data_IF_351292041245
#
_entry.id   IF_351292041245
#
_cell.length_a   1.000
_cell.length_b   1.000
_cell.length_c   1.000
_cell.angle_alpha   90.00
_cell.angle_beta   90.00
_cell.angle_gamma   90.00
#
_symmetry.space_group_name_H-M   'P 1'
#
loop_
_entity.id
_entity.type
_entity.pdbx_description
1 polymer ?
#
# COMPACT_ATOMS: atom_id res chain seq x y z
N UNK A 1 -21.71 3.21 -61.60
CA UNK A 1 -22.10 4.31 -62.11
C UNK A 1 -22.62 5.19 -60.32
N UNK A 2 -20.80 5.70 -60.22
CA UNK A 2 -20.83 6.68 -60.12
C UNK A 2 -20.95 7.33 -58.81
N UNK A 3 -19.75 7.42 -57.80
CA UNK A 3 -20.13 8.18 -56.30
C UNK A 3 -19.08 8.56 -55.75
N UNK A 4 -18.40 9.78 -56.23
CA UNK A 4 -17.28 10.11 -56.28
C UNK A 4 -16.74 10.74 -54.71
N UNK A 5 -16.48 9.94 -53.55
CA UNK A 5 -15.73 10.88 -52.56
C UNK A 5 -14.92 12.25 -52.59
N UNK A 6 -15.69 13.00 -51.60
CA UNK A 6 -14.48 14.42 -51.54
C UNK A 6 -13.95 14.61 -50.74
N UNK A 7 -13.03 14.51 -50.34
CA UNK A 7 -11.86 14.95 -49.21
C UNK A 7 -11.69 16.15 -49.08
N UNK A 8 -12.39 16.23 -47.87
CA UNK A 8 -11.87 17.95 -47.56
C UNK A 8 -10.63 18.06 -46.42
N UNK A 9 -9.66 18.61 -47.22
CA UNK A 9 -8.07 19.04 -45.93
C UNK A 9 -8.76 20.19 -45.08
N UNK A 10 -8.42 20.23 -43.99
CA UNK A 10 -8.02 21.52 -43.30
C UNK A 10 -7.02 21.33 -42.57
N UNK A 11 -6.08 22.26 -43.06
CA UNK A 11 -4.11 22.42 -42.59
C UNK A 11 -4.57 23.69 -41.56
N UNK A 12 -3.89 23.73 -40.47
CA UNK A 12 -3.49 25.32 -39.50
C UNK A 12 -4.61 25.66 -38.90
N UNK A 13 -4.01 25.17 -37.41
CA UNK A 13 -3.71 26.50 -36.50
C UNK A 13 -3.72 25.59 -35.61
N UNK A 14 -2.10 25.35 -34.97
CA UNK A 14 -2.74 24.93 -33.30
C UNK A 14 -1.32 24.67 -32.94
N UNK A 15 -0.86 25.48 -32.90
CA UNK A 15 1.22 25.44 -32.41
C UNK A 15 0.94 26.00 -30.45
N UNK A 16 0.52 26.57 -30.57
CA UNK A 16 0.28 27.50 -29.30
C UNK A 16 -0.78 26.02 -28.48
N UNK A 17 -1.44 25.94 -28.36
CA UNK A 17 -2.18 25.17 -27.89
C UNK A 17 -1.55 23.75 -27.45
N UNK A 18 -1.04 23.56 -28.08
CA UNK A 18 -0.27 22.03 -27.46
C UNK A 18 1.15 22.50 -26.69
N UNK A 19 1.35 23.69 -26.43
CA UNK A 19 2.07 23.97 -25.12
C UNK A 19 1.08 23.68 -23.81
N UNK A 20 -0.20 23.94 -24.28
CA UNK A 20 -0.19 24.61 -23.00
C UNK A 20 -1.42 23.30 -22.44
N UNK A 21 -1.49 22.60 -23.41
CA UNK A 21 -1.81 21.46 -23.26
C UNK A 21 -1.17 20.54 -22.74
N UNK A 22 -0.19 20.45 -22.84
CA UNK A 22 1.25 19.74 -22.46
C UNK A 22 1.61 19.85 -21.12
N UNK A 23 1.45 21.27 -20.84
CA UNK A 23 1.64 21.75 -19.38
C UNK A 23 0.48 21.13 -18.44
N UNK A 24 -0.72 21.29 -18.91
CA UNK A 24 -1.83 21.14 -18.31
C UNK A 24 -1.49 19.52 -18.32
N UNK A 25 -1.46 18.98 -18.99
CA UNK A 25 -1.19 17.58 -19.17
C UNK A 25 -0.05 16.94 -17.90
N UNK A 26 0.65 17.81 -18.12
CA UNK A 26 1.66 17.02 -17.07
C UNK A 26 1.12 17.50 -15.48
N UNK A 27 0.48 18.31 -15.70
CA UNK A 27 0.15 19.14 -14.85
C UNK A 27 -0.96 17.67 -14.06
N UNK A 28 -1.40 17.56 -14.92
CA UNK A 28 -2.46 16.47 -14.83
C UNK A 28 -2.12 15.36 -14.56
N UNK A 29 -1.05 14.96 -15.00
CA UNK A 29 -0.19 14.15 -14.57
C UNK A 29 0.25 14.02 -13.31
N UNK A 30 0.56 15.16 -12.93
CA UNK A 30 1.09 15.15 -11.60
C UNK A 30 -0.05 15.09 -10.87
N UNK A 31 -0.92 15.24 -11.34
CA UNK A 31 -1.84 15.07 -10.11
C UNK A 31 -2.95 14.05 -10.22
N UNK A 32 -2.94 13.48 -11.52
CA UNK A 32 -2.88 12.32 -11.42
C UNK A 32 -1.82 11.33 -10.99
N UNK A 33 -1.14 11.51 -10.87
CA UNK A 33 0.17 11.04 -9.81
C UNK A 33 -0.15 10.34 -8.93
N UNK A 34 -0.28 11.42 -8.41
CA UNK A 34 -0.96 11.69 -7.25
C UNK A 34 -1.90 11.41 -6.79
N UNK A 35 -3.02 11.58 -7.59
CA UNK A 35 -4.47 11.03 -7.42
C UNK A 35 -4.31 9.15 -7.76
N UNK A 36 -3.26 9.23 -9.14
CA UNK A 36 -2.96 7.78 -9.07
C UNK A 36 -2.26 6.66 -7.63
N UNK A 37 -1.84 6.99 -6.96
CA UNK A 37 -1.50 6.96 -5.90
C UNK A 37 -2.07 7.25 -4.84
N UNK A 38 -3.06 7.80 -5.62
CA UNK A 38 -4.17 7.92 -4.12
C UNK A 38 -4.91 7.04 -4.23
N UNK A 39 -4.88 6.84 -5.46
CA UNK A 39 -6.22 5.30 -5.32
C UNK A 39 -5.94 4.63 -5.26
N UNK A 40 -4.50 3.98 -4.76
CA UNK A 40 -4.42 2.64 -3.52
C UNK A 40 -4.33 3.59 -2.76
N UNK A 41 -4.21 4.74 -2.42
CA UNK A 41 -4.32 4.98 -1.12
C UNK A 41 -5.94 5.42 -0.79
N UNK A 42 -6.59 5.55 -1.61
CA UNK A 42 -7.88 6.07 -1.57
C UNK A 42 -8.34 5.11 0.03
N UNK A 43 -8.52 3.89 -0.36
CA UNK A 43 -9.17 3.49 0.84
C UNK A 43 -7.87 3.89 2.28
N UNK A 44 -7.05 4.29 1.79
CA UNK A 44 -6.34 4.82 3.24
C UNK A 44 -6.84 6.08 3.78
N UNK A 45 -7.37 6.69 2.90
CA UNK A 45 -7.67 7.85 3.73
C UNK A 45 -8.27 7.90 5.00
N UNK A 46 -8.59 7.02 5.67
CA UNK A 46 -8.99 7.08 6.89
C UNK A 46 -8.18 6.36 7.62
N UNK A 47 -6.95 5.74 7.47
CA UNK A 47 -6.40 5.17 8.38
C UNK A 47 -4.90 5.13 7.60
N UNK A 48 -4.45 5.00 8.65
CA UNK A 48 -2.59 4.66 8.65
C UNK A 48 -2.28 3.12 8.04
N UNK A 49 -1.38 3.56 7.14
CA UNK A 49 -0.81 2.31 6.78
C UNK A 49 0.80 2.22 7.02
N UNK A 50 1.23 1.03 7.47
CA UNK A 50 2.52 0.87 8.23
C UNK A 50 3.01 -0.49 7.15
N UNK A 51 4.27 -0.43 6.64
CA UNK A 51 5.00 -1.65 6.31
C UNK A 51 5.99 -2.24 6.99
N UNK A 52 6.05 -3.08 7.66
CA UNK A 52 6.49 -3.76 8.33
C UNK A 52 7.37 -5.18 8.16
N UNK A 53 7.89 -5.64 9.24
CA UNK A 53 8.29 -7.07 9.53
C UNK A 53 8.24 -7.40 10.76
N UNK A 54 7.77 -8.19 11.36
CA UNK A 54 8.05 -9.31 12.32
C UNK A 54 9.00 -10.05 12.36
N UNK A 55 9.98 -10.39 11.18
CA UNK A 55 11.21 -10.85 10.89
C UNK A 55 12.57 -10.28 12.10
N UNK A 56 12.99 -11.48 12.74
CA UNK A 56 13.86 -11.47 13.43
C UNK A 56 14.90 -10.99 13.58
N UNK A 57 15.49 -11.27 12.06
CA UNK A 57 16.81 -12.00 11.64
C UNK A 57 17.66 -10.37 11.53
N UNK A 58 16.94 -9.33 11.59
CA UNK A 58 17.86 -8.07 11.70
C UNK A 58 17.16 -7.37 12.49
N UNK A 59 18.36 -7.80 13.59
CA UNK A 59 17.72 -6.96 15.08
C UNK A 59 16.73 -5.83 14.85
N UNK A 60 17.92 -5.04 14.03
CA UNK A 60 17.71 -3.12 14.39
C UNK A 60 16.46 -2.72 13.65
N UNK A 61 16.39 -3.58 12.54
CA UNK A 61 15.09 -3.55 11.67
C UNK A 61 13.59 -4.21 12.53
N UNK A 62 14.03 -5.26 13.06
CA UNK A 62 12.84 -5.47 13.93
C UNK A 62 12.41 -4.71 15.21
N UNK A 63 13.28 -4.27 15.92
CA UNK A 63 12.82 -2.97 17.08
C UNK A 63 12.84 -1.69 16.35
N UNK A 64 12.87 -1.33 15.29
CA UNK A 64 12.37 -0.47 15.09
C UNK A 64 10.98 -0.16 14.24
N UNK A 65 10.54 -1.59 13.63
CA UNK A 65 9.64 -1.65 13.53
C UNK A 65 8.30 -1.85 14.88
N UNK A 66 8.49 -2.67 15.86
CA UNK A 66 8.18 -2.98 16.84
C UNK A 66 7.88 -1.26 17.85
N UNK A 67 8.70 -0.55 17.88
CA UNK A 67 8.76 0.79 18.56
C UNK A 67 8.06 1.49 17.41
N UNK A 68 7.78 1.69 16.10
CA UNK A 68 6.87 2.50 15.20
C UNK A 68 5.62 1.65 15.21
N UNK A 69 5.19 0.41 15.60
CA UNK A 69 3.73 -0.27 15.85
C UNK A 69 3.63 0.09 17.22
N UNK A 70 4.52 -0.01 18.44
CA UNK A 70 3.85 0.41 19.76
C UNK A 70 3.05 2.01 19.67
N UNK A 71 4.02 2.99 18.69
CA UNK A 71 4.13 4.42 18.60
C UNK A 71 2.61 4.60 18.43
N UNK A 72 2.33 3.72 16.80
CA UNK A 72 1.04 4.20 16.12
C UNK A 72 0.07 3.60 16.97
N UNK A 73 0.08 2.34 17.83
CA UNK A 73 -1.35 1.45 18.48
C UNK A 73 -1.50 2.58 19.50
N UNK A 74 -0.71 3.62 19.96
CA UNK A 74 -1.05 4.60 21.65
C UNK A 74 -1.85 5.55 20.88
N UNK A 75 -2.03 5.83 19.41
CA UNK A 75 -2.90 6.62 19.38
C UNK A 75 -4.34 6.23 19.18
N UNK A 76 -4.77 4.79 18.75
CA UNK A 76 -6.09 4.23 19.42
C UNK A 76 -7.01 4.62 17.65
N UNK A 77 -6.11 4.44 16.58
CA UNK A 77 -6.53 5.11 15.22
C UNK A 77 -6.81 3.64 14.08
N UNK A 78 -7.50 3.32 13.04
CA UNK A 78 -7.25 2.47 12.36
C UNK A 78 -5.68 2.04 11.93
N UNK A 79 -5.06 1.06 12.31
CA UNK A 79 -3.82 1.30 11.55
C UNK A 79 -4.05 -0.47 10.60
N UNK A 80 -3.68 0.09 9.41
CA UNK A 80 -3.24 -1.26 8.12
C UNK A 80 -2.33 -1.70 8.14
N UNK A 81 -1.39 -3.24 8.98
CA UNK A 81 -0.34 -3.34 9.54
C UNK A 81 -0.05 -4.36 8.05
N UNK A 82 0.90 -3.89 7.10
CA UNK A 82 1.41 -5.15 6.28
C UNK A 82 2.61 -5.48 6.37
N UNK A 83 2.47 -7.01 6.77
CA UNK A 83 3.86 -7.40 6.93
C UNK A 83 4.26 -8.46 6.14
N UNK A 84 5.86 -7.51 5.81
CA UNK A 84 6.53 -8.37 4.54
C UNK A 84 6.76 -9.94 4.87
N UNK A 85 6.79 -9.85 5.75
CA UNK A 85 7.25 -11.69 6.12
C UNK A 85 5.89 -12.52 6.16
N UNK A 86 4.87 -12.04 6.13
CA UNK A 86 3.14 -13.07 6.48
C UNK A 86 3.09 -12.69 5.14
N UNK A 87 3.46 -11.87 3.96
CA UNK A 87 2.70 -11.45 2.95
C UNK A 87 3.74 -11.10 1.72
N UNK A 88 4.41 -11.73 1.10
CA UNK A 88 5.82 -10.76 -0.15
C UNK A 88 5.02 -9.86 -0.96
N UNK A 89 3.65 -10.33 -1.50
CA UNK A 89 3.19 -9.06 -1.96
C UNK A 89 3.05 -7.76 -2.15
N UNK A 90 3.43 -7.34 -0.50
CA UNK A 90 3.57 -6.32 0.29
C UNK A 90 4.71 -5.95 -0.03
N UNK A 91 6.26 -6.59 -0.30
CA UNK A 91 7.20 -6.19 -1.19
C UNK A 91 7.30 -5.35 -2.13
N UNK A 92 6.70 -5.99 -3.35
CA UNK A 92 6.42 -5.40 -4.05
C UNK A 92 5.76 -4.11 -4.29
N UNK A 93 4.42 -4.25 -3.36
CA UNK A 93 3.77 -3.04 -3.51
C UNK A 93 4.61 -1.41 -2.83
N UNK A 94 5.18 -2.20 -1.82
CA UNK A 94 5.92 -0.57 -1.45
C UNK A 94 7.09 0.22 -2.13
N UNK A 95 7.57 -0.96 -2.61
CA UNK A 95 8.52 -1.34 -3.81
C UNK A 95 8.21 0.25 -4.69
N UNK A 96 6.92 -0.39 -5.55
CA UNK A 96 6.76 0.01 -6.59
C UNK A 96 6.48 1.97 -5.89
N UNK A 97 5.08 2.01 -5.02
CA UNK A 97 4.46 3.08 -3.63
C UNK A 97 6.33 3.70 -3.78
N UNK A 98 6.99 3.68 -3.19
CA UNK A 98 8.56 4.19 -3.33
C UNK A 98 8.74 4.90 -4.32
N UNK A 99 9.11 3.85 -5.36
CA UNK A 99 9.87 4.60 -6.84
C UNK A 99 9.01 5.50 -6.97
N UNK A 100 7.27 5.62 -7.30
CA UNK A 100 6.60 6.51 -7.44
C UNK A 100 6.48 7.56 -6.89
N UNK A 101 7.36 7.95 -5.82
CA UNK A 101 7.42 8.84 -4.69
C UNK A 101 8.55 9.49 -4.98
N UNK A 102 9.36 8.81 -5.81
CA UNK A 102 11.02 9.37 -6.11
C UNK A 102 11.74 8.39 -4.97
N UNK A 103 11.75 7.78 -3.71
CA UNK A 103 12.09 8.15 -2.39
C UNK A 103 12.65 6.31 -2.46
N UNK A 104 12.92 5.89 -3.58
CA UNK A 104 13.65 4.49 -3.68
C UNK A 104 13.88 4.33 -5.61
N UNK A 105 14.78 3.28 -5.16
CA UNK A 105 14.65 2.67 -7.21
C UNK A 105 14.23 1.98 -7.28
N UNK A 106 13.54 1.61 -8.63
CA UNK A 106 12.59 0.34 -8.83
C UNK A 106 13.05 -0.69 -8.61
N UNK A 107 14.74 -0.81 -8.94
CA UNK A 107 15.82 -1.90 -9.01
C UNK A 107 16.19 -2.52 -7.88
N UNK A 108 16.10 -1.50 -6.72
CA UNK A 108 16.73 -1.44 -5.24
C UNK A 108 16.36 -3.34 -5.00
N UNK A 109 16.62 -4.13 -4.14
CA UNK A 109 16.13 -5.13 -3.77
C UNK A 109 15.99 -4.87 -2.16
N UNK A 110 16.34 -3.72 -1.75
CA UNK A 110 16.35 -3.78 -0.27
C UNK A 110 15.30 -2.25 -0.11
N UNK A 111 14.26 -2.79 0.68
CA UNK A 111 13.14 -1.96 1.24
C UNK A 111 13.71 -1.77 2.53
N UNK A 112 14.65 -0.46 3.10
CA UNK A 112 14.11 -0.03 4.87
C UNK A 112 13.24 0.16 5.09
N UNK A 113 12.68 -0.72 6.50
CA UNK A 113 11.53 -0.76 6.95
C UNK A 113 11.41 -0.37 8.66
N UNK A 114 10.93 0.04 9.06
CA UNK A 114 9.43 0.24 8.96
C UNK A 114 9.54 1.41 7.50
N UNK A 115 8.02 1.60 7.10
CA UNK A 115 7.72 2.41 6.48
C UNK A 115 5.93 3.32 6.54
N UNK A 116 5.72 4.25 7.18
CA UNK A 116 4.55 4.75 7.67
C UNK A 116 3.77 5.59 6.62
N UNK A 117 2.90 5.54 6.29
CA UNK A 117 1.60 6.27 5.39
C UNK A 117 0.86 6.81 6.29
N UNK A 118 0.03 7.99 6.34
CA UNK A 118 -0.77 8.54 7.22
C UNK A 118 -1.91 9.19 6.37
N UNK A 119 -3.21 8.97 5.78
CA UNK A 119 -4.02 9.38 4.64
C UNK A 119 -3.67 9.63 3.54
N UNK A 120 -3.02 8.73 3.24
CA UNK A 120 -2.28 8.39 1.71
C UNK A 120 -0.77 8.93 1.60
N UNK A 121 -0.57 9.68 2.63
CA UNK A 121 0.69 10.29 2.43
C UNK A 121 2.20 9.80 2.79
N UNK A 122 3.04 9.53 2.28
CA UNK A 122 4.43 9.29 3.01
C UNK A 122 4.70 10.08 4.36
N UNK A 123 5.26 9.90 5.44
CA UNK A 123 5.21 10.25 6.42
C UNK A 123 6.89 9.80 6.92
N UNK A 124 7.33 8.73 6.52
CA UNK A 124 8.83 8.07 7.23
C UNK A 124 9.05 7.38 7.21
N UNK A 125 10.17 6.87 8.06
CA UNK A 125 10.44 5.39 8.55
C UNK A 125 10.16 5.80 10.03
N UNK A 126 11.40 4.56 10.76
CA UNK A 126 11.29 4.86 12.47
C UNK A 126 12.10 6.34 13.23
N UNK A 127 13.12 6.62 11.90
CA UNK A 127 13.07 7.85 12.98
C UNK A 127 12.84 9.15 12.87
N UNK A 128 11.67 9.33 11.62
CA UNK A 128 11.10 10.67 11.46
C UNK A 128 9.66 10.36 12.01
N UNK A 129 9.33 9.09 12.79
CA UNK A 129 8.08 9.05 13.82
C UNK A 129 8.35 9.18 15.02
N UNK A 130 9.52 8.29 15.15
CA UNK A 130 9.64 8.80 16.46
C UNK A 130 9.91 10.16 17.05
N UNK A 131 11.17 11.13 15.96
CA UNK A 131 10.95 12.48 16.21
C UNK A 131 9.84 12.84 16.48
N UNK A 132 8.72 12.50 15.42
CA UNK A 132 6.79 13.55 15.34
C UNK A 132 6.71 13.32 16.59
N UNK A 133 6.70 11.90 17.04
CA UNK A 133 6.21 11.58 18.37
C UNK A 133 6.65 12.65 19.42
N UNK A 134 7.99 12.67 19.90
CA UNK A 134 8.77 13.13 20.58
C UNK A 134 8.14 14.66 20.87
N UNK A 135 8.19 15.19 19.46
CA UNK A 135 8.10 16.92 19.76
C UNK A 135 6.39 17.25 19.65
N UNK A 136 5.41 15.74 19.47
CA UNK A 136 4.03 15.74 19.29
C UNK A 136 3.24 16.12 18.33
N UNK A 137 3.93 16.14 17.38
CA UNK A 137 3.45 16.77 15.74
C UNK A 137 2.99 15.05 15.15
N UNK A 138 3.19 14.47 15.44
CA UNK A 138 2.63 13.23 14.91
C UNK A 138 1.35 13.26 15.05
N UNK A 139 0.67 13.61 16.71
CA UNK A 139 -0.96 14.11 16.74
C UNK A 139 -1.77 14.76 15.98
N UNK A 140 -0.80 15.65 14.90
CA UNK A 140 -1.28 16.36 13.95
C UNK A 140 -1.77 15.32 12.87
N UNK A 141 -1.15 14.83 12.44
CA UNK A 141 -1.35 14.06 11.13
C UNK A 141 -2.42 12.84 11.39
N UNK A 142 -2.72 12.00 12.94
CA UNK A 142 -3.78 11.62 13.36
C UNK A 142 -4.84 12.40 13.33
N UNK A 143 -4.90 13.57 13.16
CA UNK A 143 -6.55 14.54 13.59
C UNK A 143 -6.98 13.94 12.41
N UNK A 144 -8.44 13.94 12.99
CA UNK A 144 -9.21 13.56 11.63
C UNK A 144 -9.57 12.20 11.27
N UNK A 145 -8.68 11.49 12.25
CA UNK A 145 -8.94 9.56 11.65
C UNK A 145 -9.84 9.52 12.58
N UNK A 146 -11.03 8.21 12.75
CA UNK A 146 -11.79 7.73 13.23
C UNK A 146 -11.02 7.04 14.78
N UNK A 147 -11.86 6.94 15.12
CA UNK A 147 -10.97 6.51 16.75
C UNK A 147 -11.79 4.75 16.81
N UNK A 148 -10.78 3.80 16.80
CA UNK A 148 -10.92 3.08 17.24
C UNK A 148 -10.65 2.56 18.52
N UNK A 149 -12.04 1.11 19.12
CA UNK A 149 -11.73 0.79 19.96
C UNK A 149 -10.63 -0.10 20.66
N UNK A 150 -10.49 0.07 22.04
CA UNK A 150 -9.61 -1.51 22.68
C UNK A 150 -9.59 -2.44 22.49
N UNK A 151 -9.17 -3.21 21.86
CA UNK A 151 -8.87 -4.52 21.79
C UNK A 151 -8.34 -5.13 20.69
N UNK A 152 -8.50 -6.79 21.11
CA UNK A 152 -7.58 -7.35 20.26
C UNK A 152 -8.79 -8.11 19.00
N UNK A 153 -8.79 -8.07 17.78
CA UNK A 153 -9.38 -9.28 16.62
C UNK A 153 -10.04 -10.49 17.19
N UNK A 154 -11.08 -10.77 17.56
CA UNK A 154 -11.48 -11.90 17.80
C UNK A 154 -11.74 -13.04 16.62
N UNK A 155 -11.42 -12.52 15.65
CA UNK A 155 -11.14 -13.48 14.57
C UNK A 155 -9.55 -14.15 14.25
N UNK A 156 -8.69 -12.73 14.08
CA UNK A 156 -7.41 -12.71 14.17
C UNK A 156 -6.43 -13.13 15.38
N UNK A 157 -7.01 -12.78 16.20
CA UNK A 157 -6.08 -12.31 17.19
C UNK A 157 -4.96 -11.23 17.15
N UNK A 158 -5.43 -10.17 16.29
CA UNK A 158 -4.22 -9.35 16.03
C UNK A 158 -2.93 -9.47 15.08
N UNK A 159 -3.38 -11.07 14.58
CA UNK A 159 -1.96 -11.02 13.55
C UNK A 159 -2.45 -10.63 12.12
N UNK A 160 -3.85 -10.31 12.21
CA UNK A 160 -4.26 -9.51 10.82
C UNK A 160 -4.93 -10.53 9.78
N UNK A 161 -4.10 -11.86 9.95
CA UNK A 161 -4.19 -12.81 8.71
C UNK A 161 -5.08 -13.84 9.40
N UNK A 162 -5.85 -15.09 8.96
CA UNK A 162 -6.36 -16.15 9.17
C UNK A 162 -5.98 -17.44 8.43
N UNK A 163 -5.27 -18.33 8.24
CA UNK A 163 -5.86 -19.39 7.59
C UNK A 163 -6.32 -19.45 6.33
N UNK A 164 -6.51 -20.04 5.50
CA UNK A 164 -6.90 -19.75 3.94
C UNK A 164 -8.06 -21.14 4.45
N UNK A 165 -9.43 -21.03 4.19
CA UNK A 165 -10.28 -21.64 4.08
C UNK A 165 -10.52 -23.26 3.37
N UNK A 166 -10.04 -22.99 2.01
CA UNK A 166 -9.94 -23.66 0.79
C UNK A 166 -8.98 -24.97 0.91
N UNK A 167 -7.75 -24.35 1.39
CA UNK A 167 -6.15 -24.90 1.72
C UNK A 167 -6.00 -25.45 2.88
N UNK A 168 -6.85 -24.86 3.91
CA UNK A 168 -6.08 -25.57 5.56
C UNK A 168 -5.02 -24.48 5.77
N UNK A 169 -3.88 -23.37 5.02
CA UNK A 169 -3.06 -23.08 5.12
C UNK A 169 -1.96 -23.73 4.49
N UNK A 170 -2.29 -25.03 3.99
CA UNK A 170 -1.92 -26.06 3.32
C UNK A 170 -1.10 -25.14 1.77
N UNK A 171 -1.52 -24.03 1.21
CA UNK A 171 -1.54 -23.26 -0.32
C UNK A 171 -1.87 -24.62 -1.62
N UNK A 172 -2.29 -25.85 -0.89
CA UNK A 172 -2.53 -26.92 -1.99
C UNK A 172 -3.78 -27.52 -1.74
N UNK A 173 -4.38 -27.42 -2.92
CA UNK A 173 -5.68 -28.12 -3.06
C UNK A 173 -5.94 -29.37 -3.87
N UNK A 174 -5.93 -30.38 -3.79
CA UNK A 174 -6.73 -31.90 -4.13
C UNK A 174 -7.12 -31.79 -5.50
N UNK A 175 -6.31 -32.56 -6.50
CA UNK A 175 -7.16 -32.83 -7.65
C UNK A 175 -7.60 -34.49 -7.54
N UNK A 176 -8.30 -34.30 -9.05
CA UNK A 176 -9.40 -35.92 -8.43
C UNK A 176 -8.62 -36.97 -9.37
N UNK A 177 -7.16 -36.55 -10.07
CA UNK A 177 -6.24 -37.37 -10.41
C UNK A 177 -5.84 -37.81 -9.31
N UNK A 178 -5.38 -37.57 -7.84
CA UNK A 178 -4.71 -37.54 -6.75
C UNK A 178 -3.68 -36.83 -6.41
N UNK A 179 -3.49 -35.82 -7.48
CA UNK A 179 -2.58 -34.66 -7.22
C UNK A 179 -2.86 -33.77 -6.62
N UNK A 180 -2.29 -32.69 -6.26
CA UNK A 180 -2.40 -31.63 -5.60
C UNK A 180 -2.05 -30.17 -6.87
N UNK A 181 -2.70 -29.28 -6.29
CA UNK A 181 -2.65 -27.54 -7.21
C UNK A 181 -2.07 -27.11 -6.37
N UNK A 182 -1.94 -25.37 -6.30
CA UNK A 182 -1.61 -24.39 -5.82
C UNK A 182 -2.90 -23.76 -5.64
N UNK A 183 -2.97 -23.45 -4.30
CA UNK A 183 -4.37 -22.73 -3.74
C UNK A 183 -4.11 -21.32 -4.42
N UNK A 184 -5.56 -21.02 -4.88
CA UNK A 184 -5.16 -19.26 -5.55
C UNK A 184 -5.98 -18.70 -4.76
N UNK A 185 -6.87 -18.89 -3.28
CA UNK A 185 -7.35 -18.37 -2.48
C UNK A 185 -6.81 -17.10 -1.44
N UNK A 186 -5.01 -18.56 -1.10
CA UNK A 186 -4.18 -17.45 -0.52
C UNK A 186 -3.11 -17.38 -1.09
N UNK A 187 -2.49 -16.67 0.10
CA UNK A 187 -0.74 -16.06 -0.30
C UNK A 187 0.11 -17.19 -0.34
N UNK A 188 0.77 -17.26 -0.62
CA UNK A 188 2.28 -17.87 -0.44
C UNK A 188 2.39 -18.91 0.46
N UNK A 189 2.12 -18.35 1.96
CA UNK A 189 2.03 -18.87 3.23
C UNK A 189 0.70 -19.50 3.62
N UNK A 190 0.04 -19.66 2.48
CA UNK A 190 -1.77 -20.55 2.83
C UNK A 190 -2.54 -19.30 3.52
N UNK A 191 -2.23 -18.10 3.79
CA UNK A 191 -2.70 -16.82 4.61
C UNK A 191 -3.46 -15.69 3.80
N UNK A 192 -4.88 -15.62 4.45
CA UNK A 192 -5.27 -14.66 3.70
C UNK A 192 -5.70 -13.36 4.65
N UNK A 193 -6.36 -12.19 4.31
CA UNK A 193 -6.07 -11.37 5.03
C UNK A 193 -7.19 -11.51 6.06
N UNK A 194 -7.32 -10.75 7.16
CA UNK A 194 -8.61 -11.02 7.85
C UNK A 194 -9.63 -10.00 7.87
N UNK A 195 -10.76 -10.64 7.29
CA UNK A 195 -11.78 -9.57 6.64
C UNK A 195 -12.09 -8.01 7.75
N UNK A 196 -12.67 -9.08 9.35
CA UNK A 196 -13.07 -7.87 10.01
C UNK A 196 -11.57 -6.77 10.23
N UNK A 197 -10.25 -7.44 9.98
CA UNK A 197 -9.69 -6.14 10.28
C UNK A 197 -9.24 -5.35 8.81
N UNK A 198 -9.81 -5.76 7.85
CA UNK A 198 -10.08 -4.85 6.72
C UNK A 198 -11.40 -3.73 6.72
N UNK A 199 -12.16 -3.96 7.32
CA UNK A 199 -13.48 -3.39 7.43
C UNK A 199 -13.33 -1.92 8.09
#
# INVERSE_FOLDING_TARGET
MDGLTTCCTFAGVXXXXXXXXXXXXXXXXXXXXXXXXXXXXXXXXXRVVVYLTSLRAVRSTFEACRTVRSILHGFRVPIDERDLLMDSSFFDEIRKIMAQIGQGRSDDKRVSLPKVFIGGRYIGGADEIVELHEIGELKKFMSGLPAVAPGVCEICGGFRFTLCEECNGSHKCPLEDGGFTTCVECNENGLIRCTSCLS
#
